data_IF_889392823278
#
_entry.id   IF_889392823278
#
_cell.length_a   1.000
_cell.length_b   1.000
_cell.length_c   1.000
_cell.angle_alpha   90.00
_cell.angle_beta   90.00
_cell.angle_gamma   90.00
#
_symmetry.space_group_name_H-M   'P 1'
#
loop_
_entity.id
_entity.type
_entity.pdbx_description
1 polymer ?
#
# COMPACT_ATOMS: atom_id res chain seq x y z
N UNK A 1 -9.31 -49.95 46.81
CA UNK A 1 -9.82 -48.79 48.12
C UNK A 1 -9.00 -48.16 48.42
N UNK A 2 -7.64 -47.33 48.04
CA UNK A 2 -6.68 -46.87 48.72
C UNK A 2 -6.75 -45.61 48.60
N UNK A 3 -6.67 -44.70 49.32
CA UNK A 3 -6.76 -43.56 49.33
C UNK A 3 -5.22 -42.79 48.72
N UNK A 4 -5.45 -41.68 47.62
CA UNK A 4 -4.17 -41.10 47.30
C UNK A 4 -4.18 -39.99 47.74
N UNK A 5 -3.45 -39.74 48.89
CA UNK A 5 -3.13 -38.35 49.90
C UNK A 5 -2.68 -37.47 49.25
N UNK A 6 -3.18 -36.51 49.81
CA UNK A 6 -2.63 -34.73 48.72
C UNK A 6 -1.01 -34.68 48.94
N UNK A 7 -0.35 -35.21 49.32
CA UNK A 7 1.26 -35.27 49.55
C UNK A 7 2.07 -35.43 48.47
N UNK A 8 1.51 -36.51 47.50
CA UNK A 8 1.70 -36.99 46.03
C UNK A 8 1.70 -36.35 44.40
N UNK A 9 0.76 -35.03 44.82
CA UNK A 9 0.01 -33.91 43.94
C UNK A 9 1.59 -32.71 43.93
N UNK A 10 2.14 -32.91 45.26
CA UNK A 10 2.90 -31.81 45.20
C UNK A 10 4.58 -31.60 44.80
N UNK A 11 4.84 -32.95 44.18
CA UNK A 11 5.88 -33.25 43.83
C UNK A 11 5.85 -33.46 42.24
N UNK A 12 5.10 -33.51 41.78
CA UNK A 12 4.86 -33.76 40.13
C UNK A 12 4.90 -32.16 39.03
N UNK A 13 4.21 -31.46 40.16
CA UNK A 13 4.29 -29.96 39.56
C UNK A 13 5.35 -28.82 39.61
N UNK A 14 6.98 -29.38 40.26
CA UNK A 14 7.86 -28.60 40.01
C UNK A 14 9.19 -28.78 38.57
N UNK A 15 8.38 -29.82 37.75
CA UNK A 15 9.60 -30.08 36.70
C UNK A 15 8.86 -29.43 35.09
N UNK A 16 7.80 -28.77 35.34
CA UNK A 16 7.44 -27.84 33.99
C UNK A 16 7.32 -26.62 34.02
N UNK A 17 8.20 -25.98 34.55
CA UNK A 17 8.23 -24.45 34.95
C UNK A 17 9.23 -23.91 34.12
N UNK A 18 10.27 -24.38 33.50
CA UNK A 18 11.28 -23.55 33.02
C UNK A 18 11.56 -23.53 31.73
N UNK A 19 10.50 -23.68 30.56
CA UNK A 19 11.12 -23.72 29.23
C UNK A 19 9.82 -22.68 28.63
N UNK A 20 9.42 -21.29 29.24
CA UNK A 20 8.05 -20.69 28.99
C UNK A 20 8.24 -18.95 29.28
N UNK A 21 10.01 -18.96 29.51
CA UNK A 21 10.45 -17.09 29.93
C UNK A 21 10.84 -17.52 28.60
N UNK A 22 11.03 -16.97 27.24
CA UNK A 22 12.11 -16.19 26.09
C UNK A 22 11.58 -15.67 25.07
N UNK A 23 10.16 -15.43 24.97
CA UNK A 23 9.41 -15.00 24.00
C UNK A 23 8.34 -13.39 24.28
N UNK A 24 9.21 -12.92 25.45
CA UNK A 24 8.17 -11.35 25.37
C UNK A 24 9.81 -10.09 25.77
N UNK A 25 10.29 -9.86 24.88
CA UNK A 25 10.66 -9.09 24.36
C UNK A 25 10.40 -8.16 23.40
N UNK A 26 8.91 -8.31 22.94
CA UNK A 26 8.73 -7.54 21.78
C UNK A 26 8.96 -6.17 21.75
N UNK A 27 9.99 -5.36 21.07
CA UNK A 27 10.72 -4.03 20.73
C UNK A 27 9.70 -3.20 21.93
N UNK A 28 9.65 -3.15 22.84
CA UNK A 28 9.93 -1.54 23.35
C UNK A 28 11.59 -1.76 23.34
N UNK A 29 12.27 -1.38 22.73
CA UNK A 29 13.43 -0.50 22.33
C UNK A 29 13.00 0.98 22.53
N UNK A 30 12.51 1.29 23.81
CA UNK A 30 12.89 2.25 24.09
C UNK A 30 13.52 3.62 23.24
N UNK A 31 12.92 4.32 22.46
CA UNK A 31 13.04 5.55 21.88
C UNK A 31 13.17 6.79 23.04
N UNK A 32 14.08 6.09 24.00
CA UNK A 32 13.78 6.64 25.26
C UNK A 32 14.87 7.91 24.75
N UNK A 33 14.24 9.10 24.27
CA UNK A 33 14.57 10.32 23.89
C UNK A 33 15.46 10.54 22.88
N UNK A 34 15.44 9.68 21.94
CA UNK A 34 16.63 9.46 20.99
C UNK A 34 15.50 9.63 19.52
N UNK A 35 16.09 9.96 18.32
CA UNK A 35 15.38 9.88 16.96
C UNK A 35 15.33 8.23 16.82
N UNK A 36 14.52 7.74 15.70
CA UNK A 36 14.38 6.57 15.46
C UNK A 36 15.88 6.21 14.67
N UNK A 37 16.05 5.03 14.61
CA UNK A 37 16.58 4.50 13.27
C UNK A 37 16.41 3.94 12.08
N UNK A 38 16.22 3.77 10.96
CA UNK A 38 15.73 3.61 10.24
C UNK A 38 16.51 3.03 8.97
N UNK A 39 16.51 1.98 8.50
CA UNK A 39 16.72 1.34 7.20
C UNK A 39 15.95 1.56 5.85
N UNK A 40 16.56 2.37 4.80
CA UNK A 40 15.47 2.17 3.50
C UNK A 40 16.07 1.06 2.76
N UNK A 41 15.22 0.41 2.06
CA UNK A 41 14.95 -0.40 1.09
C UNK A 41 14.56 -0.12 -0.40
N UNK A 42 15.52 -0.16 -1.18
CA UNK A 42 15.16 0.14 -2.52
C UNK A 42 15.48 1.88 -2.65
N UNK A 43 16.66 2.57 -2.80
CA UNK A 43 17.14 3.80 -2.88
C UNK A 43 16.95 4.16 -4.58
N UNK A 44 16.30 4.26 -5.30
CA UNK A 44 15.23 4.82 -6.57
C UNK A 44 14.42 6.05 -6.08
N UNK A 45 14.14 6.70 -7.02
CA UNK A 45 13.86 8.34 -6.70
C UNK A 45 12.66 8.54 -5.80
N UNK A 46 11.82 7.34 -5.55
CA UNK A 46 10.47 7.85 -4.49
C UNK A 46 11.31 7.48 -2.91
N UNK A 47 12.55 7.29 -2.78
CA UNK A 47 13.52 6.75 -1.43
C UNK A 47 13.97 8.43 -1.23
N UNK A 48 14.30 9.28 -1.93
CA UNK A 48 15.23 10.24 -2.35
C UNK A 48 13.82 11.61 -2.02
N UNK A 49 12.42 11.44 -2.68
CA UNK A 49 11.51 12.07 -1.98
C UNK A 49 10.90 11.99 -0.54
N UNK A 50 10.83 10.58 -0.23
CA UNK A 50 10.88 9.96 1.47
C UNK A 50 11.85 10.35 2.12
N UNK A 51 12.57 10.59 1.95
CA UNK A 51 14.09 11.08 2.59
C UNK A 51 14.16 12.66 3.11
N UNK A 52 13.32 13.44 2.30
CA UNK A 52 13.28 14.35 2.96
C UNK A 52 11.98 14.86 4.28
N UNK A 53 11.11 13.64 4.34
CA UNK A 53 10.45 13.90 5.36
C UNK A 53 10.63 12.89 6.81
N UNK A 54 11.89 12.65 6.59
CA UNK A 54 12.30 11.70 7.58
C UNK A 54 13.62 12.49 8.37
N UNK A 55 13.94 13.46 7.21
CA UNK A 55 15.64 13.86 7.72
C UNK A 55 15.87 14.11 8.91
N UNK A 56 14.99 15.15 9.56
CA UNK A 56 15.12 16.13 10.76
C UNK A 56 14.76 15.11 11.53
N UNK A 57 14.26 14.21 11.94
CA UNK A 57 13.24 12.95 12.63
C UNK A 57 13.45 11.81 13.08
N UNK A 58 14.33 11.50 11.97
CA UNK A 58 15.12 9.99 11.80
C UNK A 58 16.50 9.88 11.84
N UNK A 59 17.11 8.70 12.17
CA UNK A 59 18.77 8.47 11.33
C UNK A 59 18.53 7.57 10.39
N UNK A 60 19.71 7.85 9.60
CA UNK A 60 19.08 6.73 8.31
C UNK A 60 20.29 5.96 8.67
N UNK A 61 20.41 4.85 8.62
CA UNK A 61 21.36 3.65 8.99
C UNK A 61 21.89 2.89 7.85
N UNK A 62 21.21 2.50 6.78
CA UNK A 62 21.27 1.52 5.98
C UNK A 62 20.46 2.52 4.54
N UNK A 63 21.68 1.96 3.85
CA UNK A 63 20.93 1.98 2.05
C UNK A 63 20.95 0.85 1.63
N UNK A 64 19.71 -0.47 1.15
CA UNK A 64 19.52 -1.73 0.50
C UNK A 64 18.94 -1.35 -0.98
N UNK A 65 19.49 -1.53 -1.30
CA UNK A 65 19.29 -1.78 -2.84
C UNK A 65 20.54 -2.48 -4.12
N UNK A 66 19.21 -3.96 -4.58
CA UNK A 66 20.63 -4.66 -5.29
C UNK A 66 21.08 -4.14 -6.65
N UNK A 67 21.39 -2.53 -7.20
CA UNK A 67 21.67 -1.41 -7.92
C UNK A 67 22.74 -1.07 -6.78
N UNK A 68 23.81 -1.51 -7.08
CA UNK A 68 24.92 -0.67 -6.31
C UNK A 68 25.16 0.87 -6.48
N UNK A 69 25.01 1.28 -7.69
CA UNK A 69 24.81 2.61 -7.86
C UNK A 69 24.07 3.36 -7.33
N UNK A 70 22.80 3.26 -7.03
CA UNK A 70 21.41 3.26 -6.90
C UNK A 70 21.81 3.57 -4.86
N UNK A 71 22.09 2.41 -4.43
CA UNK A 71 22.82 2.59 -3.49
C UNK A 71 23.51 3.28 -2.84
N UNK A 72 24.61 3.30 -3.30
CA UNK A 72 26.03 4.27 -3.14
C UNK A 72 25.41 5.95 -3.31
N UNK A 73 24.50 6.31 -4.21
CA UNK A 73 23.96 7.14 -4.62
C UNK A 73 23.07 8.13 -3.48
N UNK A 74 22.45 7.20 -2.76
CA UNK A 74 21.25 6.97 -1.66
C UNK A 74 22.28 7.51 -0.57
N UNK A 75 23.12 6.41 -0.10
CA UNK A 75 24.05 6.58 1.15
C UNK A 75 24.59 7.95 0.91
N UNK A 76 25.06 9.02 0.02
CA UNK A 76 25.71 10.01 0.01
C UNK A 76 24.78 11.03 -0.11
N UNK A 77 23.45 11.05 -0.73
CA UNK A 77 22.18 12.01 0.17
C UNK A 77 21.97 11.69 1.29
N UNK A 78 21.90 10.45 1.73
CA UNK A 78 20.74 10.24 3.05
C UNK A 78 22.07 10.30 4.47
N UNK A 79 22.86 9.98 4.01
CA UNK A 79 24.41 9.84 5.27
C UNK A 79 24.13 8.69 5.58
N UNK A 80 23.73 7.97 5.32
CA UNK A 80 23.55 6.56 5.35
C UNK A 80 25.11 5.66 5.91
N UNK A 81 25.54 4.60 7.21
CA UNK A 81 26.63 4.58 7.38
C UNK A 81 27.01 3.54 7.08
N UNK A 82 25.79 2.46 5.84
CA UNK A 82 26.20 1.38 5.51
C UNK A 82 25.30 1.16 4.20
N UNK A 83 25.98 0.07 3.48
CA UNK A 83 25.13 -0.25 1.78
C UNK A 83 25.43 -1.76 1.77
N UNK A 84 24.08 -1.93 1.46
CA UNK A 84 24.02 -3.83 1.14
C UNK A 84 23.07 -3.89 -0.57
N UNK A 85 23.21 -4.76 -0.60
CA UNK A 85 22.09 -5.84 -1.62
C UNK A 85 21.33 -6.53 -1.07
N UNK A 86 21.86 -6.77 0.35
CA UNK A 86 20.45 -7.72 0.80
C UNK A 86 19.80 -7.56 2.18
N UNK A 87 18.23 -6.97 1.68
CA UNK A 87 17.40 -6.92 3.02
C UNK A 87 18.15 -7.43 4.30
N UNK A 88 18.40 -8.61 4.24
CA UNK A 88 18.84 -9.97 5.74
C UNK A 88 19.57 -8.87 6.29
N UNK A 89 20.60 -8.46 5.86
CA UNK A 89 21.66 -7.56 7.04
C UNK A 89 20.98 -6.19 7.54
N UNK A 90 19.89 -5.76 6.92
CA UNK A 90 19.27 -4.33 7.96
C UNK A 90 18.32 -4.81 8.19
N UNK A 91 17.76 -6.26 8.39
CA UNK A 91 17.05 -6.71 9.41
C UNK A 91 17.42 -7.30 10.67
N UNK A 92 18.79 -7.54 10.42
CA UNK A 92 19.48 -8.69 11.54
C UNK A 92 20.41 -7.35 12.41
N UNK A 93 20.73 -6.12 11.82
CA UNK A 93 21.17 -4.73 12.77
C UNK A 93 19.90 -4.57 13.49
N UNK A 94 20.49 -4.89 15.06
CA UNK A 94 19.57 -4.84 16.52
C UNK A 94 19.45 -3.20 16.35
N UNK A 95 19.99 -2.61 16.25
CA UNK A 95 20.03 -0.79 16.44
C UNK A 95 19.03 -0.21 15.19
N UNK A 96 18.26 -1.15 14.38
CA UNK A 96 17.47 -0.49 13.11
C UNK A 96 15.72 -0.56 13.93
N UNK A 97 15.57 0.36 14.22
CA UNK A 97 14.15 0.66 14.67
C UNK A 97 12.89 0.06 13.95
N UNK A 98 13.36 0.62 12.23
CA UNK A 98 11.99 0.49 11.62
C UNK A 98 13.19 0.32 9.77
N UNK A 99 12.17 0.44 9.46
CA UNK A 99 12.20 0.21 7.62
C UNK A 99 11.78 0.39 6.83
N UNK A 100 12.33 1.38 5.59
CA UNK A 100 11.45 2.44 4.54
C UNK A 100 11.26 1.51 3.59
N UNK A 101 10.07 0.99 3.32
CA UNK A 101 10.26 -0.33 1.88
C UNK A 101 9.93 0.93 0.70
N UNK A 102 10.88 0.94 -0.51
CA UNK A 102 10.35 1.69 -1.43
C UNK A 102 10.96 1.14 -2.96
N UNK A 103 11.04 -0.28 -2.87
CA UNK A 103 11.30 -0.91 -3.90
C UNK A 103 9.91 -0.86 -5.04
N UNK A 104 10.25 -2.19 -6.25
CA UNK A 104 9.26 -2.32 -7.00
C UNK A 104 7.83 -2.93 -6.02
N UNK A 105 6.92 -3.32 -6.51
CA UNK A 105 6.24 -3.61 -6.19
C UNK A 105 5.29 -4.75 -5.71
N UNK A 106 6.40 -5.69 -6.50
CA UNK A 106 6.51 -7.32 -6.06
C UNK A 106 7.68 -7.13 -4.71
N UNK A 107 8.32 -6.44 -4.78
CA UNK A 107 8.86 -6.56 -3.10
C UNK A 107 8.41 -5.79 -2.15
N UNK A 108 7.27 -4.95 -2.40
CA UNK A 108 6.43 -4.49 -1.22
C UNK A 108 6.20 -5.01 0.09
N UNK A 109 5.46 -6.22 -0.12
CA UNK A 109 4.93 -7.01 1.16
C UNK A 109 6.01 -7.94 1.22
N UNK A 110 6.74 -8.84 0.61
CA UNK A 110 7.42 -9.55 1.42
C UNK A 110 8.66 -9.35 2.07
N UNK A 111 9.18 -7.97 1.71
CA UNK A 111 10.12 -6.95 2.28
C UNK A 111 9.72 -6.76 3.62
N UNK A 112 8.66 -5.99 3.75
CA UNK A 112 7.67 -5.18 4.73
C UNK A 112 6.92 -6.66 5.77
N UNK A 113 6.84 -7.95 5.24
CA UNK A 113 6.38 -9.10 6.21
C UNK A 113 7.54 -9.75 6.77
N UNK A 114 8.83 -9.67 6.41
CA UNK A 114 10.15 -10.01 6.51
C UNK A 114 10.43 -9.13 7.79
N UNK A 115 10.37 -7.66 7.93
CA UNK A 115 10.69 -6.92 8.31
C UNK A 115 9.58 -6.75 9.89
N UNK A 116 8.55 -7.50 9.63
CA UNK A 116 7.28 -7.79 10.77
C UNK A 116 7.79 -8.43 11.67
N UNK A 117 8.41 -9.95 11.09
CA UNK A 117 8.79 -10.98 11.47
C UNK A 117 10.13 -10.55 12.31
N UNK A 118 10.73 -9.94 11.76
CA UNK A 118 12.41 -9.54 12.58
C UNK A 118 11.95 -8.02 13.76
N UNK A 119 10.56 -8.26 14.09
CA UNK A 119 9.99 -7.37 14.71
C UNK A 119 10.24 -5.85 14.53
N UNK A 120 10.77 -5.33 13.30
CA UNK A 120 10.47 -3.74 12.86
C UNK A 120 9.31 -3.47 12.58
N UNK A 121 9.22 -2.06 12.23
CA UNK A 121 8.36 -1.33 12.21
C UNK A 121 8.47 -0.78 10.72
N UNK A 122 7.65 -0.56 10.31
CA UNK A 122 7.45 -0.25 8.24
C UNK A 122 6.94 0.55 7.71
N UNK A 123 7.62 1.29 7.27
CA UNK A 123 6.76 2.18 6.39
C UNK A 123 6.44 1.74 4.93
N UNK A 124 5.77 1.29 4.29
CA UNK A 124 5.54 0.70 3.09
C UNK A 124 5.14 1.90 1.97
N UNK A 125 5.49 1.57 0.78
CA UNK A 125 5.51 2.54 -0.09
C UNK A 125 3.96 1.76 -0.88
N UNK A 126 3.06 2.89 -1.55
CA UNK A 126 2.11 2.07 -2.52
C UNK A 126 2.19 1.60 -3.61
N UNK A 127 0.94 0.39 -4.05
CA UNK A 127 0.48 -0.56 -3.28
C UNK A 127 1.05 -0.96 -2.37
N UNK A 128 0.71 -1.43 -1.01
CA UNK A 128 1.27 -2.32 0.16
C UNK A 128 1.60 -3.60 -0.29
N UNK A 129 0.89 -3.98 -1.63
CA UNK A 129 1.33 -5.70 -2.06
C UNK A 129 1.09 -5.10 -3.53
N UNK A 130 1.62 -6.51 -4.26
CA UNK A 130 1.60 -6.72 -5.77
C UNK A 130 0.58 -7.83 -6.00
N UNK A 131 -0.18 -8.19 -4.76
CA UNK A 131 -1.14 -9.23 -5.11
C UNK A 131 -2.17 -8.83 -3.98
N UNK A 132 -3.36 -9.43 -3.81
CA UNK A 132 -4.34 -9.41 -2.65
C UNK A 132 -3.70 -10.29 -1.59
N UNK A 133 -3.06 -11.83 -2.14
CA UNK A 133 -2.88 -12.55 -0.64
C UNK A 133 -1.85 -12.18 0.04
N UNK A 134 -1.07 -11.60 -0.33
CA UNK A 134 0.28 -11.03 -0.16
C UNK A 134 0.21 -9.59 0.94
N UNK A 135 -0.88 -8.95 0.32
CA UNK A 135 -1.36 -7.77 1.16
C UNK A 135 -2.12 -8.27 2.46
N UNK A 136 -2.91 -9.27 2.66
CA UNK A 136 -3.29 -9.80 3.68
C UNK A 136 -2.48 -10.75 4.29
N UNK A 137 -1.45 -11.37 4.06
CA UNK A 137 -0.42 -12.19 5.07
C UNK A 137 0.34 -10.72 5.63
N UNK A 138 0.42 -9.47 4.98
CA UNK A 138 1.06 -7.93 5.83
C UNK A 138 0.80 -7.70 6.91
N UNK A 139 -0.83 -7.85 6.85
CA UNK A 139 -1.69 -7.38 7.65
C UNK A 139 -1.29 -8.52 8.91
N UNK A 140 -1.75 -9.86 8.73
CA UNK A 140 -1.56 -10.52 9.29
C UNK A 140 -0.40 -10.82 10.64
N UNK A 141 1.03 -10.32 9.42
CA UNK A 141 2.18 -10.58 9.70
C UNK A 141 2.31 -9.36 10.91
N UNK A 142 1.77 -8.03 10.81
CA UNK A 142 1.86 -6.95 11.50
C UNK A 142 1.11 -6.98 12.91
N UNK A 143 -0.24 -7.63 12.84
CA UNK A 143 -0.66 -7.96 14.06
C UNK A 143 -0.34 -9.24 14.92
N UNK A 144 -0.09 -10.19 14.15
CA UNK A 144 1.21 -10.78 14.96
C UNK A 144 2.39 -10.21 15.52
N UNK A 145 2.80 -9.55 15.04
CA UNK A 145 4.37 -8.98 15.51
C UNK A 145 4.81 -8.05 16.05
N UNK A 146 2.54 -7.50 16.40
CA UNK A 146 2.71 -6.11 17.12
C UNK A 146 3.34 -5.20 16.58
N UNK A 147 3.80 -5.09 15.16
CA UNK A 147 4.82 -3.86 14.92
C UNK A 147 3.55 -2.45 13.95
N UNK A 148 3.94 -1.30 14.23
CA UNK A 148 3.42 -0.72 13.26
C UNK A 148 3.94 -0.45 11.73
N UNK A 149 3.08 -0.59 10.83
CA UNK A 149 3.19 -1.04 9.49
C UNK A 149 2.35 0.40 9.37
N UNK A 150 2.66 0.95 8.15
CA UNK A 150 2.33 2.28 7.44
C UNK A 150 2.50 2.60 6.20
N UNK A 151 1.26 2.51 5.59
CA UNK A 151 0.81 2.16 3.96
C UNK A 151 1.19 3.78 3.40
N UNK A 152 1.93 4.12 2.09
CA UNK A 152 2.54 5.09 1.64
C UNK A 152 1.37 6.15 0.88
N UNK A 153 0.05 6.56 1.72
CA UNK A 153 -0.99 6.93 1.04
C UNK A 153 -1.26 8.01 1.82
N UNK A 154 -0.03 9.06 1.65
CA UNK A 154 0.32 10.38 2.33
C UNK A 154 -0.57 11.25 1.95
N UNK A 155 -1.92 11.37 1.21
CA UNK A 155 -3.20 12.38 1.22
C UNK A 155 -3.63 11.80 2.12
N UNK A 156 -3.56 11.01 3.35
CA UNK A 156 -4.21 10.57 4.80
C UNK A 156 -3.64 11.80 5.62
N UNK A 157 -2.33 12.22 5.75
CA UNK A 157 -1.89 13.66 6.44
C UNK A 157 -2.13 14.73 5.84
N UNK A 158 -2.95 14.82 4.36
CA UNK A 158 -2.91 16.46 3.99
C UNK A 158 -4.30 17.26 4.51
N UNK A 159 -3.98 18.33 4.96
CA UNK A 159 -5.01 18.81 5.39
C UNK A 159 -6.04 19.73 4.50
N UNK A 160 -6.07 19.58 3.33
CA UNK A 160 -7.43 20.05 2.49
C UNK A 160 -8.15 18.61 2.35
N UNK A 161 -7.32 17.44 2.13
CA UNK A 161 -8.16 16.28 2.10
C UNK A 161 -8.77 15.32 3.13
N UNK A 162 -7.79 15.76 4.72
CA UNK A 162 -8.96 15.54 5.54
C UNK A 162 -10.17 16.32 6.39
N UNK A 163 -9.74 17.72 5.62
CA UNK A 163 -10.93 18.35 5.88
C UNK A 163 -12.35 18.22 5.05
N UNK A 164 -11.86 17.98 3.76
CA UNK A 164 -13.02 17.13 2.69
C UNK A 164 -13.36 16.21 3.15
N UNK A 165 -12.69 15.15 3.65
CA UNK A 165 -13.66 14.12 3.99
C UNK A 165 -14.53 14.09 5.57
N UNK A 166 -13.92 14.98 6.57
CA UNK A 166 -14.40 16.03 7.40
C UNK A 166 -16.11 16.21 7.39
N UNK A 167 -15.90 17.34 6.33
CA UNK A 167 -16.96 17.92 6.02
C UNK A 167 -18.09 16.98 5.13
N UNK A 168 -17.63 15.76 4.53
CA UNK A 168 -18.38 14.72 4.23
C UNK A 168 -19.15 14.30 5.46
N UNK A 169 -18.42 13.86 6.39
CA UNK A 169 -18.95 12.68 7.47
C UNK A 169 -19.54 13.85 8.12
N UNK A 170 -19.58 14.87 8.36
CA UNK A 170 -20.66 16.09 8.71
C UNK A 170 -22.03 16.23 7.96
N UNK A 171 -21.88 15.72 6.38
CA UNK A 171 -23.43 15.81 5.96
C UNK A 171 -23.03 17.17 5.11
N UNK A 172 -22.21 17.67 4.95
CA UNK A 172 -21.89 18.55 4.38
C UNK A 172 -22.91 18.59 2.35
N UNK A 173 -22.69 17.72 2.28
CA UNK A 173 -23.70 16.74 1.01
C UNK A 173 -24.56 16.42 1.28
N UNK A 174 -25.30 15.60 2.47
CA UNK A 174 -26.11 14.61 3.09
C UNK A 174 -25.23 13.03 2.57
N UNK A 175 -26.14 12.05 2.81
CA UNK A 175 -25.45 10.43 2.52
C UNK A 175 -24.47 10.59 1.10
N UNK A 176 -23.22 10.52 1.08
CA UNK A 176 -22.92 10.07 0.17
C UNK A 176 -23.06 9.00 -0.90
N UNK A 177 -23.78 9.03 -1.94
CA UNK A 177 -24.05 7.65 -2.43
C UNK A 177 -23.61 6.78 -3.24
N UNK A 178 -22.49 7.95 -4.52
CA UNK A 178 -21.60 7.84 -5.44
C UNK A 178 -20.65 8.34 -5.55
N UNK A 179 -19.07 7.88 -5.61
CA UNK A 179 -18.31 8.65 -5.95
C UNK A 179 -17.33 7.80 -7.65
N UNK A 180 -16.79 9.20 -7.74
CA UNK A 180 -15.84 8.98 -8.79
C UNK A 180 -14.52 9.22 -8.66
N UNK A 181 -13.71 8.84 -9.04
CA UNK A 181 -12.18 9.12 -9.51
C UNK A 181 -11.44 8.84 -10.28
N UNK A 182 -10.48 9.42 -10.36
CA UNK A 182 -9.84 9.57 -11.65
C UNK A 182 -8.42 9.78 -11.56
N UNK A 183 -7.40 9.04 -12.16
CA UNK A 183 -6.21 9.61 -12.46
C UNK A 183 -5.90 9.35 -14.19
N UNK A 184 -5.31 10.87 -14.53
CA UNK A 184 -5.14 11.15 -15.76
C UNK A 184 -4.01 12.06 -16.66
N UNK A 185 -3.01 11.18 -16.51
CA UNK A 185 -1.74 11.34 -16.91
C UNK A 185 -0.90 10.97 -17.93
N UNK A 186 -0.57 11.76 -18.44
CA UNK A 186 0.50 11.40 -19.35
C UNK A 186 1.91 10.47 -18.97
N UNK A 187 1.51 9.25 -19.27
CA UNK A 187 2.89 8.24 -19.54
C UNK A 187 3.26 8.65 -20.80
N UNK A 188 5.05 8.00 -20.66
CA UNK A 188 5.35 7.39 -22.03
C UNK A 188 5.30 5.94 -22.40
N UNK A 189 5.11 6.25 -23.74
CA UNK A 189 5.25 4.92 -24.44
C UNK A 189 6.98 4.19 -23.88
N UNK A 190 6.84 2.70 -23.77
CA UNK A 190 7.82 2.08 -23.04
C UNK A 190 8.69 1.42 -24.59
N UNK A 191 7.83 1.80 -25.83
CA UNK A 191 8.56 0.67 -27.02
C UNK A 191 8.76 -0.84 -26.19
N UNK A 192 9.42 -1.83 -27.86
CA UNK A 192 9.76 -3.07 -27.37
C UNK A 192 11.45 -3.20 -27.68
N UNK A 193 11.35 -4.13 -26.40
CA UNK A 193 13.04 -4.35 -26.36
C UNK A 193 12.85 -6.05 -25.98
N UNK A 194 14.25 -6.51 -26.25
CA UNK A 194 14.58 -8.19 -26.20
C UNK A 194 15.14 -8.46 -25.06
N UNK A 195 15.41 -9.25 -24.28
CA UNK A 195 16.22 -9.83 -23.65
C UNK A 195 17.43 -9.42 -23.88
N UNK A 196 17.94 -8.78 -22.87
CA UNK A 196 19.87 -8.23 -23.09
C UNK A 196 21.14 -8.72 -22.03
N UNK A 197 21.68 -8.71 -22.08
CA UNK A 197 22.78 -8.53 -20.59
C UNK A 197 22.30 -7.81 -19.56
N UNK A 198 22.14 -8.20 -18.22
CA UNK A 198 22.80 -7.40 -16.94
C UNK A 198 23.45 -6.28 -16.73
N UNK A 199 23.07 -5.17 -16.77
CA UNK A 199 24.29 -4.02 -16.03
C UNK A 199 25.11 -4.49 -15.30
N UNK A 200 26.38 -4.46 -15.02
CA UNK A 200 27.59 -5.30 -13.96
C UNK A 200 27.10 -4.63 -12.88
N UNK A 201 26.68 -3.78 -11.97
CA UNK A 201 26.12 -3.07 -11.21
C UNK A 201 24.65 -3.43 -10.67
N UNK A 202 24.14 -4.49 -11.13
CA UNK A 202 22.74 -4.54 -10.63
C UNK A 202 23.01 -6.63 -10.37
N UNK A 203 22.94 -6.23 -9.45
CA UNK A 203 22.09 -8.04 -8.82
C UNK A 203 20.84 -7.97 -9.26
N UNK A 204 20.43 -8.88 -10.18
CA UNK A 204 19.41 -9.23 -10.85
C UNK A 204 18.50 -9.83 -10.46
N UNK A 205 18.97 -11.14 -9.92
CA UNK A 205 18.86 -12.20 -9.09
C UNK A 205 17.50 -11.65 -8.25
N UNK A 206 18.47 -10.67 -6.80
CA UNK A 206 17.61 -10.12 -5.94
C UNK A 206 17.24 -9.34 -6.61
N UNK A 207 17.24 -8.44 -7.76
CA UNK A 207 16.27 -7.43 -7.67
C UNK A 207 14.59 -8.29 -8.44
N UNK A 208 15.15 -9.52 -8.95
CA UNK A 208 13.85 -10.62 -9.08
C UNK A 208 13.06 -11.02 -7.87
N UNK A 209 14.06 -11.21 -7.29
CA UNK A 209 13.83 -11.76 -5.91
C UNK A 209 12.66 -12.92 -6.03
N UNK A 210 11.33 -13.06 -5.23
CA UNK A 210 10.33 -14.10 -5.11
C UNK A 210 9.46 -14.40 -6.63
N UNK A 211 9.51 -12.89 -7.60
CA UNK A 211 8.84 -13.39 -8.60
C UNK A 211 9.53 -14.10 -9.36
N UNK A 212 8.68 -14.72 -10.14
CA UNK A 212 8.46 -15.74 -11.38
C UNK A 212 10.04 -15.11 -11.92
N UNK A 213 11.11 -15.75 -12.11
CA UNK A 213 12.60 -15.27 -13.09
C UNK A 213 11.72 -14.93 -14.21
N UNK A 214 12.22 -13.61 -15.14
CA UNK A 214 12.48 -13.27 -16.24
C UNK A 214 13.90 -12.65 -16.84
N UNK A 215 14.24 -12.62 -17.85
CA UNK A 215 15.49 -12.55 -18.11
C UNK A 215 15.41 -11.11 -17.98
N UNK A 216 16.30 -10.18 -17.98
CA UNK A 216 16.49 -9.15 -18.12
C UNK A 216 16.11 -8.16 -19.78
N UNK A 217 15.40 -6.97 -19.22
CA UNK A 217 15.11 -6.42 -20.40
C UNK A 217 14.62 -5.16 -20.31
N UNK A 218 15.83 -3.86 -20.97
CA UNK A 218 15.61 -2.57 -20.43
C UNK A 218 14.04 -2.04 -20.07
N UNK A 219 13.21 -2.46 -20.99
CA UNK A 219 11.96 -1.23 -21.11
C UNK A 219 11.16 -2.43 -19.80
N UNK A 220 11.92 -2.89 -18.82
CA UNK A 220 10.93 -3.67 -17.78
C UNK A 220 11.62 -3.09 -16.89
N UNK A 221 13.05 -2.67 -16.39
CA UNK A 221 13.80 -2.32 -15.42
C UNK A 221 13.81 -1.08 -15.16
N UNK A 222 13.98 -0.67 -13.93
CA UNK A 222 14.24 0.66 -12.84
C UNK A 222 12.70 1.93 -12.60
N UNK A 223 12.07 1.94 -14.18
CA UNK A 223 10.68 2.12 -13.88
C UNK A 223 9.66 1.48 -14.39
N UNK A 224 9.85 0.94 -15.57
CA UNK A 224 8.62 0.34 -16.69
C UNK A 224 8.38 -0.81 -16.08
N UNK A 225 9.07 -1.41 -14.97
CA UNK A 225 8.67 -2.81 -14.17
C UNK A 225 6.96 -2.61 -13.92
N UNK A 226 6.85 -1.36 -13.38
CA UNK A 226 4.86 -0.59 -13.43
C UNK A 226 4.46 -1.45 -14.24
N UNK A 227 4.18 -1.82 -15.44
CA UNK A 227 3.31 -1.88 -16.30
C UNK A 227 3.74 -3.78 -16.98
N UNK A 228 4.35 -3.81 -16.24
CA UNK A 228 4.69 -6.06 -16.22
C UNK A 228 3.80 -6.99 -15.00
N UNK A 229 3.44 -7.82 -15.61
CA UNK A 229 2.30 -8.45 -14.61
C UNK A 229 3.12 -8.98 -13.71
N UNK A 230 4.70 -9.61 -13.30
CA UNK A 230 5.24 -9.53 -12.78
C UNK A 230 5.95 -9.17 -11.38
N UNK A 231 5.66 -7.52 -11.82
CA UNK A 231 6.57 -6.77 -10.62
C UNK A 231 5.91 -5.81 -10.57
N UNK A 232 5.14 -4.92 -11.22
CA UNK A 232 4.05 -3.98 -11.08
C UNK A 232 2.66 -4.56 -11.00
N UNK A 233 2.00 -3.55 -10.51
CA UNK A 233 0.44 -3.49 -10.33
C UNK A 233 -0.56 -2.39 -11.71
N UNK A 234 0.56 -2.08 -12.70
CA UNK A 234 -0.27 -1.51 -13.94
C UNK A 234 -0.30 0.39 -13.24
N UNK A 235 -0.84 1.55 -13.75
CA UNK A 235 -1.03 2.42 -13.38
C UNK A 235 -2.83 2.69 -12.57
N UNK A 236 -3.55 1.52 -12.80
CA UNK A 236 -4.52 1.46 -11.70
C UNK A 236 -3.71 1.54 -10.39
N UNK A 237 -2.86 0.58 -9.85
CA UNK A 237 -2.18 0.67 -8.92
C UNK A 237 -0.68 1.71 -8.59
N UNK A 238 -0.79 2.16 -9.50
CA UNK A 238 0.92 3.06 -9.41
C UNK A 238 0.46 4.50 -8.85
N UNK A 239 -0.76 5.04 -9.56
CA UNK A 239 -0.94 6.48 -8.62
C UNK A 239 -2.40 5.83 -8.53
N UNK A 240 -3.49 5.28 -9.26
CA UNK A 240 -4.92 4.97 -8.59
C UNK A 240 -4.84 4.66 -7.27
N UNK A 241 -4.19 4.11 -6.75
CA UNK A 241 -3.79 3.91 -5.22
C UNK A 241 -3.98 4.67 -4.50
N UNK A 242 -3.75 6.24 -4.78
CA UNK A 242 -4.34 7.47 -3.97
C UNK A 242 -5.82 7.57 -4.07
N UNK A 243 -6.40 7.73 -5.66
CA UNK A 243 -7.46 8.31 -5.60
C UNK A 243 -8.54 7.27 -5.14
N UNK A 244 -8.08 5.85 -5.26
CA UNK A 244 -9.08 5.23 -4.82
C UNK A 244 -8.89 5.03 -3.02
N UNK A 245 -7.70 5.28 -2.52
CA UNK A 245 -7.73 5.66 -1.10
C UNK A 245 -9.04 6.82 -0.64
N UNK A 246 -8.41 7.89 -1.41
CA UNK A 246 -9.12 9.15 -0.65
C UNK A 246 -10.56 8.76 -1.15
N UNK A 247 -10.95 7.98 -1.98
CA UNK A 247 -12.67 7.95 -2.43
C UNK A 247 -13.24 6.91 -1.94
N UNK A 248 -12.71 5.94 -0.92
CA UNK A 248 -13.23 4.98 0.05
C UNK A 248 -13.04 5.98 1.21
N UNK A 249 -12.41 6.67 1.49
CA UNK A 249 -12.71 7.14 2.71
C UNK A 249 -13.55 8.38 3.02
N UNK A 250 -13.78 9.21 1.79
CA UNK A 250 -14.84 10.12 1.61
C UNK A 250 -16.26 9.42 1.25
N UNK A 251 -16.49 8.54 0.88
CA UNK A 251 -17.29 7.43 0.57
C UNK A 251 -18.00 6.46 2.07
N UNK A 252 -16.92 6.41 2.85
CA UNK A 252 -17.61 6.06 4.50
C UNK A 252 -17.51 4.68 4.00
N UNK A 253 -16.39 3.72 2.82
CA UNK A 253 -17.18 2.36 3.16
C UNK A 253 -15.49 1.27 3.80
N UNK A 254 -15.67 0.30 4.79
CA UNK A 254 -15.05 -0.10 5.06
C UNK A 254 -15.49 -1.76 4.47
N UNK A 255 -14.12 -2.10 4.51
CA UNK A 255 -13.76 -3.55 3.78
C UNK A 255 -13.83 -3.96 2.42
N UNK A 256 -14.22 -5.04 1.84
CA UNK A 256 -14.28 -4.89 0.72
C UNK A 256 -15.75 -4.68 -0.03
N UNK A 257 -15.58 -4.86 -1.47
CA UNK A 257 -16.90 -4.71 -2.11
C UNK A 257 -17.85 -5.96 -2.13
N UNK A 258 -18.92 -5.97 -2.36
CA UNK A 258 -19.63 -7.34 -3.17
C UNK A 258 -19.37 -7.46 -4.50
N UNK A 259 -19.05 -6.35 -5.09
CA UNK A 259 -18.79 -6.73 -6.54
C UNK A 259 -17.78 -5.59 -7.01
N UNK A 260 -17.46 -5.96 -7.90
CA UNK A 260 -16.22 -5.36 -9.07
C UNK A 260 -16.05 -5.42 -10.40
N UNK A 261 -16.16 -4.14 -10.83
CA UNK A 261 -16.40 -4.80 -12.70
C UNK A 261 -14.95 -3.72 -13.30
N UNK A 262 -14.95 -4.09 -14.41
CA UNK A 262 -13.86 -3.01 -14.70
C UNK A 262 -13.69 -3.96 -16.36
N UNK A 263 -14.16 -2.29 -17.24
CA UNK A 263 -13.28 -2.74 -18.68
C UNK A 263 -12.22 -1.85 -18.92
N UNK A 264 -11.25 -2.31 -19.68
CA UNK A 264 -9.76 -1.77 -20.28
C UNK A 264 -9.30 -2.41 -20.77
N UNK A 265 -8.10 -1.77 -21.65
CA UNK A 265 -7.21 -2.16 -22.49
C UNK A 265 -6.38 -1.43 -23.41
N UNK A 266 -5.40 -2.06 -24.36
CA UNK A 266 -4.57 -0.74 -24.64
C UNK A 266 -4.94 -0.34 -26.08
N UNK A 267 -5.65 1.02 -25.98
CA UNK A 267 -5.97 2.14 -26.53
C UNK A 267 -5.09 3.05 -27.67
N UNK A 268 -3.55 2.96 -27.37
CA UNK A 268 -3.40 4.47 -27.71
C UNK A 268 -1.59 3.57 -27.78
N UNK A 269 -0.96 3.01 -26.71
CA UNK A 269 0.28 2.52 -26.99
C UNK A 269 0.53 1.29 -27.84
N UNK A 270 1.25 1.64 -28.27
CA UNK A 270 2.06 0.16 -29.43
C UNK A 270 3.30 -0.08 -28.57
N UNK A 271 3.28 -0.99 -27.39
CA UNK A 271 4.53 -1.05 -26.81
C UNK A 271 4.53 -2.50 -26.15
N UNK A 272 5.57 -2.73 -25.07
CA UNK A 272 5.47 -4.22 -24.36
C UNK A 272 4.34 -4.87 -23.01
N UNK A 273 4.15 -3.10 -22.99
CA UNK A 273 3.38 -2.87 -21.45
C UNK A 273 2.41 -4.37 -21.40
N UNK A 274 2.03 -4.96 -20.46
CA UNK A 274 0.87 -5.77 -19.87
C UNK A 274 -0.68 -5.46 -19.93
N UNK A 275 -0.34 -3.85 -19.04
CA UNK A 275 -1.10 -3.59 -18.56
C UNK A 275 -1.92 -2.77 -19.06
N UNK A 276 -3.48 -2.15 -18.70
CA UNK A 276 -4.25 -1.54 -20.36
C UNK A 276 -3.55 0.07 -20.17
N UNK A 277 -3.66 0.65 -20.94
CA UNK A 277 -3.45 2.39 -21.41
C UNK A 277 -5.26 3.03 -20.82
N UNK A 278 -5.94 2.28 -20.68
CA UNK A 278 -7.16 2.94 -20.32
C UNK A 278 -7.92 1.95 -19.53
N UNK A 279 -8.45 2.20 -18.72
CA UNK A 279 -9.45 1.43 -17.97
C UNK A 279 -10.89 2.12 -16.86
N UNK A 280 -12.14 1.74 -16.90
CA UNK A 280 -13.23 2.07 -16.05
C UNK A 280 -13.28 0.76 -15.37
N UNK A 281 -13.68 1.28 -13.79
CA UNK A 281 -13.82 0.35 -12.74
C UNK A 281 -14.95 0.88 -12.17
N UNK A 282 -16.05 -0.27 -11.28
CA UNK A 282 -16.95 -0.09 -10.81
C UNK A 282 -16.79 -1.00 -9.35
N UNK A 283 -16.74 -0.18 -8.30
CA UNK A 283 -17.13 -1.03 -7.35
C UNK A 283 -18.04 -0.63 -6.48
N UNK A 284 -19.05 -2.07 -5.32
CA UNK A 284 -20.10 -1.61 -4.84
C UNK A 284 -20.27 -2.46 -3.72
N UNK A 285 -21.40 -1.84 -3.29
CA UNK A 285 -21.25 -2.53 -1.71
C UNK A 285 -22.69 -1.93 -0.89
N UNK A 286 -23.46 -3.25 -1.12
CA UNK A 286 -24.90 -3.58 -0.83
C UNK A 286 -25.64 -2.30 0.43
N UNK A 287 -24.56 -2.21 1.27
CA UNK A 287 -25.08 -1.56 2.75
C UNK A 287 -25.73 -3.07 3.15
N UNK A 288 -26.90 -2.67 4.02
CA UNK A 288 -27.71 -3.41 4.56
C UNK A 288 -28.65 -3.56 3.66
N UNK A 289 -28.89 -3.92 2.27
CA UNK A 289 -29.94 -3.40 1.50
C UNK A 289 -30.65 -2.92 1.30
N UNK A 290 -30.55 -1.77 2.22
CA UNK A 290 -31.95 -0.79 2.18
C UNK A 290 -31.44 0.36 1.07
N UNK A 291 -32.26 0.53 0.35
CA UNK A 291 -31.93 2.38 -0.75
C UNK A 291 -31.52 3.60 -0.07
N UNK A 292 -30.47 3.64 -0.20
CA UNK A 292 -29.83 5.05 0.16
C UNK A 292 -28.63 4.38 1.38
N UNK A 293 -28.40 3.58 1.35
CA UNK A 293 -27.29 3.03 2.13
C UNK A 293 -26.51 1.93 1.09
N UNK A 294 -26.99 1.69 -0.39
CA UNK A 294 -26.24 1.36 -1.04
C UNK A 294 -24.74 2.45 -1.41
N UNK A 295 -23.97 1.91 -1.59
CA UNK A 295 -22.63 2.86 -2.43
C UNK A 295 -21.81 2.03 -3.28
N UNK A 296 -21.72 3.31 -4.22
CA UNK A 296 -20.85 2.70 -5.54
C UNK A 296 -19.62 3.55 -5.70
N UNK A 297 -18.36 3.08 -6.21
CA UNK A 297 -17.76 3.77 -6.41
C UNK A 297 -17.15 3.36 -7.85
N UNK A 298 -16.48 4.74 -8.68
CA UNK A 298 -16.10 4.39 -10.28
C UNK A 298 -14.54 4.99 -9.99
N UNK A 299 -13.79 4.48 -10.90
CA UNK A 299 -12.75 4.67 -10.86
C UNK A 299 -12.11 4.58 -12.61
N UNK A 300 -11.62 5.84 -13.05
CA UNK A 300 -11.07 5.99 -14.44
C UNK A 300 -9.72 6.62 -14.15
N UNK A 301 -8.99 5.63 -15.72
CA UNK A 301 -7.46 5.39 -15.68
C UNK A 301 -7.21 6.06 -17.62
N UNK A 302 -6.76 7.09 -17.72
CA UNK A 302 -5.98 6.96 -18.89
C UNK A 302 -4.29 7.37 -18.74
N UNK A 303 -3.49 6.72 -19.24
CA UNK A 303 -2.05 7.20 -19.19
C UNK A 303 -1.74 7.37 -20.19
N UNK A 304 -2.12 8.18 -21.35
CA UNK A 304 -2.13 8.82 -22.97
C UNK A 304 -2.30 10.80 -23.00
N UNK A 305 -3.25 10.54 -22.01
CA UNK A 305 -4.18 12.00 -22.61
C UNK A 305 -3.89 12.88 -21.46
N UNK A 306 -4.11 14.14 -21.69
CA UNK A 306 -4.00 15.82 -20.70
C UNK A 306 -5.23 16.11 -20.90
N UNK A 307 -6.51 15.65 -21.22
CA UNK A 307 -7.33 16.19 -20.90
C UNK A 307 -7.91 15.89 -19.53
N UNK A 308 -8.00 16.86 -18.88
CA UNK A 308 -8.44 16.69 -17.30
C UNK A 308 -9.82 17.18 -16.81
N UNK A 309 -10.54 16.22 -16.13
CA UNK A 309 -11.90 16.49 -15.48
C UNK A 309 -11.28 18.12 -14.09
N UNK A 310 -12.72 18.93 -14.42
CA UNK A 310 -12.04 19.93 -13.83
C UNK A 310 -10.48 21.21 -13.51
N UNK A 311 -9.83 20.19 -14.68
CA UNK A 311 -8.69 20.76 -14.86
C UNK A 311 -7.76 20.52 -13.82
N UNK A 312 -7.86 19.17 -13.18
CA UNK A 312 -6.85 18.26 -12.37
C UNK A 312 -6.33 16.91 -13.07
N UNK A 313 -5.35 16.48 -13.05
CA UNK A 313 -4.91 14.84 -13.71
C UNK A 313 -5.37 13.78 -12.64
N UNK A 314 -5.21 14.39 -11.57
CA UNK A 314 -6.23 13.73 -10.52
C UNK A 314 -7.24 14.05 -9.50
N UNK A 315 -8.43 13.49 -9.20
CA UNK A 315 -9.53 14.17 -8.34
C UNK A 315 -10.81 12.58 -7.92
N UNK A 316 -11.70 13.24 -7.37
CA UNK A 316 -12.79 12.75 -6.84
C UNK A 316 -13.38 13.68 -6.76
N UNK A 317 -14.75 13.17 -7.56
CA UNK A 317 -16.29 13.64 -6.96
C UNK A 317 -17.33 12.89 -6.16
N UNK A 318 -17.40 13.18 -5.06
CA UNK A 318 -18.55 12.79 -4.34
C UNK A 318 -20.03 13.04 -4.23
N UNK A 319 -21.24 12.27 -4.74
CA UNK A 319 -22.19 12.46 -4.72
C UNK A 319 -23.32 12.15 -3.75
N UNK A 320 -23.65 13.05 -3.20
CA UNK A 320 -24.40 12.91 -1.92
C UNK A 320 -26.58 13.32 -2.28
N UNK A 321 -26.70 13.01 -1.20
CA UNK A 321 -28.17 13.15 -1.14
C UNK A 321 -28.84 15.12 -0.90
N UNK A 322 -27.67 15.60 -0.97
CA UNK A 322 -28.51 17.02 -1.25
C UNK A 322 -26.89 17.61 -1.64
N UNK A 323 -26.05 17.39 -2.32
CA UNK A 323 -24.89 18.05 -3.95
C UNK A 323 -24.13 16.99 -3.70
N UNK A 324 -23.05 18.07 -4.69
CA UNK A 324 -21.51 16.95 -5.12
C UNK A 324 -20.68 17.97 -3.95
N UNK A 325 -19.29 17.19 -4.17
CA UNK A 325 -18.48 17.65 -3.82
C UNK A 325 -17.46 17.08 -4.64
N UNK A 326 -16.40 18.02 -5.02
CA UNK A 326 -14.87 17.60 -5.80
C UNK A 326 -13.70 18.06 -4.61
N UNK A 327 -13.29 17.39 -5.12
CA UNK A 327 -11.66 17.52 -4.45
C UNK A 327 -10.58 16.75 -4.94
N UNK A 328 -9.30 17.25 -5.25
CA UNK A 328 -8.07 17.23 -5.54
C UNK A 328 -6.71 17.54 -4.60
N UNK A 329 -6.36 16.26 -4.94
CA UNK A 329 -4.38 16.16 -3.88
C UNK A 329 -4.02 17.59 -4.54
N UNK A 330 -4.28 17.99 -5.49
CA UNK A 330 -3.55 19.19 -6.20
C UNK A 330 -4.09 20.13 -5.76
N UNK A 331 -4.44 20.54 -4.60
CA UNK A 331 -4.99 21.84 -3.51
C UNK A 331 -6.36 22.19 -4.19
N UNK A 332 -7.24 21.11 -5.15
CA UNK A 332 -8.67 21.94 -5.15
C UNK A 332 -9.48 21.22 -4.84
N UNK A 333 -11.02 22.25 -4.05
CA UNK A 333 -12.15 21.37 -3.01
C UNK A 333 -13.11 22.57 -3.43
N UNK A 334 -14.27 22.30 -3.99
CA UNK A 334 -15.12 22.68 -4.44
C UNK A 334 -16.72 22.00 -4.12
N UNK A 335 -17.77 22.75 -2.94
CA UNK A 335 -19.09 22.04 -3.11
C UNK A 335 -19.99 22.99 -3.68
N UNK A 336 -20.89 21.67 -4.05
CA UNK A 336 -22.30 22.94 -4.46
C UNK A 336 -23.65 21.77 -3.62
N UNK A 337 -24.58 22.62 -3.92
CA UNK A 337 -26.11 22.12 -3.05
C UNK A 337 -26.69 21.48 -4.37
N UNK A 338 -27.97 20.85 -4.05
CA UNK A 338 -28.59 20.03 -5.20
C UNK A 338 -29.20 20.76 -5.90
N UNK A 339 -29.17 21.87 -6.10
CA UNK A 339 -29.31 22.97 -7.28
C UNK A 339 -27.92 23.73 -7.74
N UNK A 340 -26.91 22.94 -7.76
CA UNK A 340 -26.29 23.24 -8.17
C UNK A 340 -25.45 24.63 -7.98
N UNK A 341 -26.01 25.31 -6.88
CA UNK A 341 -25.19 25.95 -6.27
C UNK A 341 -23.98 26.08 -5.49
N UNK A 342 -22.73 26.87 -5.43
CA UNK A 342 -21.55 26.59 -4.82
C UNK A 342 -21.86 26.97 -3.06
N UNK A 343 -21.42 25.95 -2.41
CA UNK A 343 -21.48 26.04 -0.77
C UNK A 343 -20.58 26.93 -0.04
N UNK A 344 -20.39 27.67 0.56
CA UNK A 344 -19.15 28.61 1.32
C UNK A 344 -18.53 26.81 2.17
N UNK A 345 -17.31 26.89 1.94
CA UNK A 345 -16.55 26.23 2.68
C UNK A 345 -16.13 26.38 3.85
N UNK A 346 -15.97 25.50 5.04
CA UNK A 346 -14.57 26.47 6.36
C UNK A 346 -13.14 26.12 5.64
N UNK A 347 -12.55 27.10 6.38
CA UNK A 347 -10.79 26.73 5.43
C UNK A 347 -10.31 25.28 6.52
N UNK A 348 -9.73 25.30 5.44
CA UNK A 348 -8.55 23.87 5.82
C UNK A 348 -7.60 24.24 7.02
N UNK A 349 -7.80 25.66 7.25
CA UNK A 349 -6.66 25.55 8.75
C UNK A 349 -7.72 25.51 10.03
N UNK A 350 -8.84 25.50 9.98
CA UNK A 350 -9.78 25.22 11.09
C UNK A 350 -9.72 23.64 11.33
N UNK A 351 -9.48 22.81 10.49
CA UNK A 351 -8.90 21.31 10.64
C UNK A 351 -8.13 20.62 12.11
N UNK A 352 -8.44 19.97 12.68
CA UNK A 352 -7.38 19.28 13.78
C UNK A 352 -5.69 19.70 13.08
N UNK A 353 -5.61 19.50 14.60
CA UNK A 353 -3.51 19.70 14.28
C UNK A 353 -3.28 18.13 13.94
N UNK A 354 -2.90 18.34 12.37
CA UNK A 354 -2.00 17.19 12.16
C UNK A 354 -0.62 16.97 12.10
N UNK A 355 -0.23 15.64 11.85
CA UNK A 355 1.96 15.78 12.19
C UNK A 355 1.63 16.85 10.73
N UNK A 356 3.29 16.55 11.31
CA UNK A 356 4.42 17.84 10.10
C UNK A 356 4.01 17.16 8.65
N UNK A 357 4.31 15.76 8.66
CA UNK A 357 4.20 15.16 7.17
C UNK A 357 3.75 13.76 7.57
N UNK A 358 3.33 12.81 6.67
CA UNK A 358 3.00 11.35 6.56
C UNK A 358 4.13 10.81 7.41
N UNK A 359 5.37 10.93 6.64
CA UNK A 359 6.59 10.23 7.54
C UNK A 359 6.67 10.61 8.82
N UNK A 360 6.70 11.85 9.57
CA UNK A 360 6.44 11.88 10.96
C UNK A 360 5.40 11.13 11.77
N UNK A 361 3.94 11.29 11.20
CA UNK A 361 2.84 10.36 11.69
C UNK A 361 3.33 9.10 11.82
N UNK A 362 3.85 8.48 10.94
CA UNK A 362 4.91 7.39 11.24
C UNK A 362 5.41 7.05 12.27
N UNK A 363 6.58 8.08 12.71
CA UNK A 363 7.77 8.19 13.69
C UNK A 363 6.85 8.28 15.01
N UNK A 364 6.09 9.24 14.95
CA UNK A 364 4.44 9.78 16.12
C UNK A 364 4.38 7.98 16.58
N UNK A 365 3.74 7.44 15.23
CA UNK A 365 2.84 6.44 15.79
C UNK A 365 3.97 5.13 16.65
N UNK A 366 5.27 5.14 16.36
CA UNK A 366 5.77 3.97 16.78
C UNK A 366 6.36 4.39 18.00
N UNK A 367 6.49 6.05 18.48
CA UNK A 367 6.76 6.04 19.98
C UNK A 367 6.01 6.39 20.62
N UNK A 368 4.70 6.63 20.59
CA UNK A 368 3.60 7.02 21.21
C UNK A 368 2.77 5.66 21.63
N UNK A 369 3.31 4.36 20.62
CA UNK A 369 2.33 3.42 20.36
C UNK A 369 0.72 3.28 19.64
N UNK A 370 0.53 4.15 18.93
CA UNK A 370 -0.86 4.27 18.46
C UNK A 370 -0.76 3.88 17.04
N UNK A 371 -1.82 3.82 16.21
CA UNK A 371 -1.94 3.68 14.88
C UNK A 371 -1.68 5.04 14.03
N UNK A 372 -1.00 4.91 13.13
CA UNK A 372 -0.73 6.36 12.20
C UNK A 372 -2.05 6.08 11.42
N UNK A 373 -2.07 7.53 10.46
CA UNK A 373 -3.24 7.53 9.55
C UNK A 373 -3.97 7.06 8.25
N UNK A 374 -2.96 5.82 7.70
CA UNK A 374 -2.84 4.84 6.78
C UNK A 374 -2.14 3.50 7.81
N UNK A 375 -2.94 3.33 8.64
CA UNK A 375 -2.57 2.37 9.25
C UNK A 375 -2.87 1.14 8.14
N UNK A 376 -1.90 -0.19 8.16
CA UNK A 376 -1.73 -1.24 6.92
C UNK A 376 -3.02 -2.32 6.75
N UNK A 377 -4.19 -2.11 7.26
CA UNK A 377 -5.61 -2.70 7.59
C UNK A 377 -6.79 -2.07 5.98
N UNK A 378 -5.95 -0.57 6.38
CA UNK A 378 -6.58 0.82 5.37
C UNK A 378 -6.06 0.41 4.47
N UNK A 379 -4.56 0.52 4.48
CA UNK A 379 -3.82 0.15 3.04
C UNK A 379 -4.00 -1.16 2.36
N UNK A 380 -3.93 -1.98 3.13
CA UNK A 380 -4.40 -3.39 2.32
C UNK A 380 -6.11 -3.29 1.40
N UNK A 381 -7.40 -2.98 2.02
CA UNK A 381 -8.78 -2.52 1.60
C UNK A 381 -8.28 -1.58 0.63
N UNK A 382 -7.64 -0.47 0.80
CA UNK A 382 -7.72 0.11 -0.89
C UNK A 382 -6.82 -0.35 -1.85
N UNK A 383 -5.99 -1.21 -1.57
CA UNK A 383 -4.84 -2.00 -2.74
C UNK A 383 -5.51 -3.17 -2.94
N UNK A 384 -7.06 -3.68 -2.49
CA UNK A 384 -7.23 -4.57 -2.95
C UNK A 384 -8.72 -4.05 -3.55
N UNK A 385 -9.06 -3.30 -3.90
CA UNK A 385 -9.76 -2.20 -5.06
C UNK A 385 -8.72 -2.77 -6.50
N UNK A 386 -7.70 -2.60 -6.51
CA UNK A 386 -6.63 -2.14 -7.05
C UNK A 386 -6.51 -3.56 -7.89
N UNK A 387 -6.19 -4.44 -7.03
CA UNK A 387 -6.26 -6.12 -7.37
C UNK A 387 -7.16 -6.19 -7.79
N UNK A 388 -8.41 -6.25 -7.29
CA UNK A 388 -9.98 -6.87 -7.78
C UNK A 388 -10.26 -5.75 -9.33
N UNK A 389 -9.71 -4.95 -9.39
CA UNK A 389 -10.03 -4.19 -10.73
C UNK A 389 -9.00 -4.64 -11.78
N UNK A 390 -7.49 -5.13 -11.56
CA UNK A 390 -6.47 -5.94 -12.64
C UNK A 390 -7.03 -7.34 -12.87
N UNK A 391 -7.76 -7.84 -12.05
CA UNK A 391 -8.33 -9.41 -12.34
C UNK A 391 -9.65 -9.18 -13.18
N UNK A 392 -10.70 -8.30 -13.07
CA UNK A 392 -11.82 -7.86 -13.67
C UNK A 392 -11.30 -7.75 -15.16
N UNK A 393 -10.35 -6.64 -15.32
CA UNK A 393 -9.38 -6.27 -17.04
C UNK A 393 -8.88 -7.49 -17.77
N UNK A 394 -8.39 -8.43 -16.65
CA UNK A 394 -7.20 -9.67 -17.72
C UNK A 394 -8.05 -10.65 -17.39
N UNK A 395 -9.61 -10.94 -16.88
CA UNK A 395 -10.28 -11.65 -16.78
C UNK A 395 -11.48 -11.61 -18.14
N UNK A 396 -11.65 -9.98 -18.30
CA UNK A 396 -12.72 -9.88 -19.15
C UNK A 396 -13.73 -9.62 -18.23
N UNK A 397 -14.37 -10.25 -17.06
CA UNK A 397 -15.79 -10.68 -16.19
C UNK A 397 -15.44 -9.56 -14.91
N UNK A 398 -16.95 -9.26 -14.84
CA UNK A 398 -17.06 -9.16 -13.71
C UNK A 398 -16.98 -10.13 -12.14
N UNK A 399 -16.80 -9.20 -11.09
CA UNK A 399 -16.48 -10.41 -9.90
C UNK A 399 -17.82 -10.26 -8.70
N UNK A 400 -17.98 -11.56 -8.06
CA UNK A 400 -18.89 -11.39 -6.90
C UNK A 400 -18.17 -11.90 -5.79
N UNK A 401 -17.99 -11.16 -4.62
CA UNK A 401 -16.96 -11.27 -3.40
C UNK A 401 -17.68 -11.20 -2.30
N UNK A 402 -16.90 -12.28 -1.83
CA UNK A 402 -17.49 -12.52 -0.19
C UNK A 402 -17.12 -11.68 0.74
N UNK A 403 -17.28 -10.39 0.96
CA UNK A 403 -16.48 -9.42 1.92
C UNK A 403 -15.79 -10.06 3.19
N UNK A 404 -16.16 -11.18 3.64
CA UNK A 404 -15.98 -11.55 5.03
C UNK A 404 -14.94 -12.64 4.99
N UNK A 405 -15.16 -13.67 3.86
CA UNK A 405 -14.01 -14.59 3.99
C UNK A 405 -12.29 -14.17 2.70
N UNK A 406 -12.74 -12.69 2.51
CA UNK A 406 -11.84 -11.95 1.46
C UNK A 406 -11.84 -12.93 -0.25
N UNK A 407 -12.93 -13.57 -0.92
CA UNK A 407 -13.11 -14.50 -1.65
C UNK A 407 -13.50 -14.19 -3.01
N UNK A 408 -13.02 -14.76 -4.25
CA UNK A 408 -14.27 -14.43 -5.33
C UNK A 408 -15.08 -15.60 -5.25
N UNK A 409 -16.32 -15.39 -5.51
CA UNK A 409 -17.43 -16.47 -5.71
C UNK A 409 -17.69 -16.64 -7.10
N UNK A 410 -17.40 -17.96 -7.41
CA UNK A 410 -18.10 -19.00 -8.47
C UNK A 410 -17.27 -18.97 -9.68
N UNK A 411 -15.81 -18.15 -9.49
CA UNK A 411 -14.73 -17.62 -10.33
C UNK A 411 -13.32 -18.34 -9.89
N UNK A 412 -13.24 -19.44 -10.45
CA UNK A 412 -11.77 -20.44 -10.17
C UNK A 412 -10.80 -19.51 -10.71
N UNK A 413 -10.92 -19.23 -11.67
CA UNK A 413 -9.33 -18.40 -12.53
C UNK A 413 -9.42 -16.82 -11.97
N UNK A 414 -10.09 -16.57 -11.55
CA UNK A 414 -9.76 -15.15 -11.41
C UNK A 414 -9.48 -15.21 -9.72
N UNK A 415 -9.89 -15.97 -9.05
CA UNK A 415 -9.69 -17.02 -6.98
C UNK A 415 -8.28 -17.14 -7.53
N UNK A 416 -7.57 -17.31 -7.95
CA UNK A 416 -6.20 -17.89 -8.41
C UNK A 416 -5.07 -16.97 -8.59
N UNK A 417 -6.06 -15.96 -9.38
CA UNK A 417 -5.55 -14.40 -9.20
C UNK A 417 -5.31 -13.45 -8.35
N UNK A 418 -5.71 -13.57 -7.42
CA UNK A 418 -5.68 -13.36 -5.74
C UNK A 418 -4.31 -13.22 -5.31
N UNK A 419 -3.35 -14.42 -5.78
CA UNK A 419 -2.27 -14.40 -5.41
C UNK A 419 -1.39 -14.70 -6.41
N UNK A 420 0.50 -14.77 -7.16
CA UNK A 420 0.56 -15.48 -7.86
C UNK A 420 1.66 -16.16 -7.94
N UNK A 421 2.27 -16.67 -8.91
CA UNK A 421 3.26 -17.50 -8.82
C UNK A 421 4.64 -17.35 -8.49
N UNK A 422 5.30 -17.63 -7.68
CA UNK A 422 6.77 -17.58 -7.17
C UNK A 422 7.84 -18.71 -8.21
N UNK A 423 8.67 -17.84 -7.79
CA UNK A 423 9.85 -18.73 -8.01
C UNK A 423 9.96 -20.31 -7.87
N UNK A 424 9.94 -20.99 -9.19
CA UNK A 424 9.99 -22.53 -8.58
C UNK A 424 11.14 -23.25 -8.41
N UNK A 425 12.17 -22.21 -8.24
CA UNK A 425 13.32 -22.75 -7.09
C UNK A 425 13.27 -22.48 -5.82
N UNK A 426 12.45 -21.99 -5.77
CA UNK A 426 12.22 -21.18 -4.38
C UNK A 426 13.06 -19.98 -3.96
N UNK A 427 12.73 -18.99 -3.33
CA UNK A 427 13.67 -18.16 -2.59
C UNK A 427 13.31 -17.44 -1.46
N UNK A 428 14.44 -17.07 -0.36
CA UNK A 428 14.22 -16.82 0.32
C UNK A 428 13.05 -15.86 1.15
N UNK A 429 12.62 -14.86 0.25
CA UNK A 429 11.95 -13.92 0.57
C UNK A 429 10.43 -14.06 -0.08
N UNK A 430 9.81 -15.09 -0.33
CA UNK A 430 8.67 -16.14 -0.75
C UNK A 430 7.50 -15.82 0.61
N UNK A 431 6.90 -14.91 0.71
CA UNK A 431 6.14 -14.94 2.16
C UNK A 431 5.22 -16.20 2.78
N UNK A 432 5.76 -16.96 3.82
CA UNK A 432 4.71 -17.89 4.22
C UNK A 432 3.84 -17.78 4.37
N UNK A 433 2.81 -18.76 4.14
CA UNK A 433 1.24 -18.71 4.34
C UNK A 433 1.00 -18.82 5.84
#
# INVERSE_FOLDING_TARGET
MSEITRRKFLHTSAAIGLSAVSYTRVAQAAVAGGRPVIGFVGCGGRSKGLLTGFRDDAIVAWACDPDKKRAESFQTASGAKQVTADLRHVLDDKTVDAIVVATPDHWHAPAAIMACDAGKHVYVEKPCSHNFREGRLLVDAARRNKVTVQHGTQSRNNRLIVNAVQMLQEGIIGDVLVCKAWNVQRRRNIGHAKPSATPAHVDYDTWVGPAEFMPYQSNRFHYDWHWWHNFGTGDIGNDGTHEIDIARWGLGVAGLPTTASAVGGKYYFDDDQQFPDSATCVFQWPGNGKVGQQKQMMFEMRIWSKNYPHNCDTGIEFYGSKGMMFVSKRGKLSVWDDSNQPIVIRSPDETPKLPKNHQVDFLEAITAGRKPAAEIGIGHDSCSLVHLANICVRTGRSLNIDPKQQTILGDTEASKMLGRPYRAEGHWSIPNA
#
